data_IF_095981949768
#
_entry.id   IF_095981949768
#
_cell.length_a   1.000
_cell.length_b   1.000
_cell.length_c   1.000
_cell.angle_alpha   90.00
_cell.angle_beta   90.00
_cell.angle_gamma   90.00
#
_symmetry.space_group_name_H-M   'P 1'
#
loop_
_entity.id
_entity.type
_entity.pdbx_description
1 polymer ?
#
# COMPACT_ATOMS: atom_id res chain seq x y z
N UNK A 1 -12.37 -13.94 -8.70
CA UNK A 1 -12.11 -13.22 -9.27
C UNK A 1 -10.82 -12.29 -9.18
N UNK A 2 -10.91 -11.89 -10.23
CA UNK A 2 -8.85 -11.24 -9.85
C UNK A 2 -9.15 -9.96 -9.85
N UNK A 3 -8.11 -9.13 -9.43
CA UNK A 3 -7.86 -7.31 -9.60
C UNK A 3 -6.88 -7.59 -9.39
N UNK A 4 -5.91 -6.81 -10.42
CA UNK A 4 -4.77 -6.18 -10.10
C UNK A 4 -4.61 -4.33 -10.79
N UNK A 5 -3.18 -4.01 -10.08
CA UNK A 5 -3.10 -2.69 -9.62
C UNK A 5 -1.72 -2.19 -10.56
N UNK A 6 -1.73 -1.77 -11.74
CA UNK A 6 -0.45 -1.66 -12.24
C UNK A 6 -0.41 -0.23 -12.73
N UNK A 7 0.63 0.09 -12.53
CA UNK A 7 1.40 1.66 -12.59
C UNK A 7 1.41 1.96 -14.17
N UNK A 8 1.87 3.42 -14.23
CA UNK A 8 1.66 3.77 -15.17
C UNK A 8 3.47 3.25 -16.23
N UNK A 9 4.41 2.49 -15.98
CA UNK A 9 4.88 1.87 -16.38
C UNK A 9 4.99 0.14 -16.53
N UNK A 10 3.54 0.13 -16.13
CA UNK A 10 3.17 -1.37 -16.91
C UNK A 10 3.60 -2.60 -15.57
N UNK A 11 3.91 -1.88 -14.44
CA UNK A 11 4.62 -2.63 -13.38
C UNK A 11 3.29 -3.42 -12.46
N UNK A 12 2.50 -4.57 -12.03
CA UNK A 12 1.65 -4.93 -11.33
C UNK A 12 2.22 -4.66 -9.58
N UNK A 13 1.80 -3.48 -9.01
CA UNK A 13 2.00 -3.69 -7.47
C UNK A 13 1.23 -4.28 -6.87
N UNK A 14 0.24 -4.71 -7.18
CA UNK A 14 -0.63 -5.79 -6.15
C UNK A 14 -1.59 -5.91 -6.91
N UNK A 15 -2.18 -7.50 -6.33
CA UNK A 15 -3.45 -8.30 -6.95
C UNK A 15 -3.87 -8.79 -6.23
N UNK A 16 -4.97 -9.36 -6.16
CA UNK A 16 -5.63 -9.85 -4.98
C UNK A 16 -6.75 -10.58 -5.79
N UNK A 17 -7.27 -11.95 -5.00
CA UNK A 17 -7.85 -12.82 -5.70
C UNK A 17 -9.21 -13.06 -4.35
N UNK A 18 -10.24 -13.32 -5.03
CA UNK A 18 -11.85 -13.23 -3.97
C UNK A 18 -12.04 -14.15 -4.67
N UNK A 19 -12.42 -15.24 -3.85
CA UNK A 19 -13.61 -16.50 -4.22
C UNK A 19 -14.61 -15.75 -4.62
N UNK A 20 -15.52 -16.54 -5.51
CA UNK A 20 -16.39 -15.62 -6.28
C UNK A 20 -17.36 -15.66 -5.15
N UNK A 21 -18.13 -16.25 -3.63
CA UNK A 21 -18.83 -15.05 -2.96
C UNK A 21 -18.39 -14.17 -2.53
N UNK A 22 -17.23 -13.80 -2.23
CA UNK A 22 -16.59 -12.62 -1.95
C UNK A 22 -16.38 -11.19 -2.76
N UNK A 23 -17.08 -10.59 -1.95
CA UNK A 23 -17.18 -8.91 -2.73
C UNK A 23 -15.84 -8.58 -2.61
N UNK A 24 -15.55 -7.41 -3.62
CA UNK A 24 -13.91 -6.46 -3.88
C UNK A 24 -14.28 -5.65 -3.02
N UNK A 25 -13.42 -5.19 -1.79
CA UNK A 25 -13.46 -4.13 -1.18
C UNK A 25 -12.73 -2.87 -1.88
N UNK A 26 -13.70 -2.08 -2.52
CA UNK A 26 -12.59 -0.97 -3.38
C UNK A 26 -12.23 0.24 -2.75
N UNK A 27 -12.68 0.07 -1.59
CA UNK A 27 -12.01 1.20 -0.80
C UNK A 27 -10.34 0.82 -0.41
N UNK A 28 -10.03 -0.49 -0.07
CA UNK A 28 -9.11 -0.93 -0.10
C UNK A 28 -8.04 -1.02 -1.46
N UNK A 29 -8.52 -0.90 -2.49
CA UNK A 29 -7.50 -0.61 -3.63
C UNK A 29 -7.55 0.78 -3.69
N UNK A 30 -8.11 1.87 -3.29
CA UNK A 30 -8.15 3.10 -3.14
C UNK A 30 -7.05 3.68 -2.65
N UNK A 31 -6.72 2.86 -1.22
CA UNK A 31 -6.06 2.92 -0.13
C UNK A 31 -4.48 2.76 -0.35
N UNK A 32 -4.32 1.20 -1.10
CA UNK A 32 -3.39 0.83 -1.95
C UNK A 32 -2.57 1.71 -3.12
N UNK A 33 -3.70 2.58 -3.93
CA UNK A 33 -2.86 3.24 -4.88
C UNK A 33 -2.44 4.52 -4.16
N UNK A 34 -3.27 5.06 -3.26
CA UNK A 34 -2.66 6.21 -2.65
C UNK A 34 -1.24 5.91 -2.17
N UNK A 35 -1.24 4.71 -0.95
CA UNK A 35 -0.16 4.15 -0.67
C UNK A 35 1.12 4.24 -1.79
N UNK A 36 0.60 3.25 -2.82
CA UNK A 36 1.95 3.76 -3.57
C UNK A 36 2.44 4.85 -4.01
N UNK A 37 1.15 5.45 -4.43
CA UNK A 37 2.01 6.89 -5.00
C UNK A 37 2.46 7.75 -4.03
N UNK A 38 2.40 7.81 -2.40
CA UNK A 38 3.20 8.05 -1.39
C UNK A 38 4.72 7.68 -1.62
N UNK A 39 4.53 6.48 -1.76
CA UNK A 39 6.13 5.36 -1.80
C UNK A 39 6.68 5.97 -2.82
N UNK A 40 6.48 5.85 -3.92
CA UNK A 40 7.04 6.80 -4.92
C UNK A 40 7.46 7.73 -4.91
N UNK A 41 6.64 8.84 -4.24
CA UNK A 41 6.58 10.20 -4.10
C UNK A 41 7.98 10.84 -2.93
N UNK A 42 8.08 9.94 -1.89
CA UNK A 42 8.98 10.17 -0.39
C UNK A 42 9.47 8.95 -0.53
N UNK A 43 9.43 7.67 -1.15
CA UNK A 43 10.22 6.93 -0.65
C UNK A 43 10.63 6.16 0.31
N UNK A 44 9.42 6.43 1.38
CA UNK A 44 8.82 5.41 2.27
C UNK A 44 8.39 4.75 2.50
N UNK A 45 8.16 3.61 3.11
CA UNK A 45 7.20 2.62 3.60
C UNK A 45 5.73 2.77 3.96
N UNK A 46 4.65 2.09 3.36
CA UNK A 46 3.44 2.37 4.22
C UNK A 46 3.61 1.07 4.50
N UNK A 47 2.86 1.09 6.01
CA UNK A 47 2.80 -0.02 6.69
C UNK A 47 1.08 -0.78 6.31
N UNK A 48 0.75 -1.75 6.91
CA UNK A 48 -0.34 -1.63 6.82
C UNK A 48 -1.47 -1.02 7.18
N UNK A 49 -2.83 -1.17 7.11
CA UNK A 49 -3.51 0.21 7.00
C UNK A 49 -3.28 1.53 6.72
N UNK A 50 -2.42 1.99 6.17
CA UNK A 50 -1.94 3.37 6.21
C UNK A 50 -2.78 4.30 5.16
N UNK A 51 -3.22 4.70 5.43
CA UNK A 51 -4.17 6.37 4.25
C UNK A 51 -3.20 7.34 4.60
N UNK A 52 -3.45 8.41 3.74
CA UNK A 52 -3.08 9.34 3.32
C UNK A 52 -3.19 10.33 4.29
N UNK A 53 -2.05 10.70 4.69
CA UNK A 53 -2.11 11.46 5.92
C UNK A 53 -1.26 11.03 7.20
N UNK A 54 -1.51 9.47 7.51
CA UNK A 54 -0.49 8.97 8.23
C UNK A 54 0.67 8.84 8.33
N UNK A 55 1.44 8.41 9.39
CA UNK A 55 2.65 8.29 9.38
C UNK A 55 3.24 7.22 8.72
N UNK A 56 4.08 6.89 7.95
CA UNK A 56 4.81 6.21 6.70
C UNK A 56 6.37 5.98 7.51
N UNK A 57 6.89 4.92 7.12
CA UNK A 57 8.08 4.74 7.32
C UNK A 57 9.28 4.66 6.18
N UNK A 58 10.41 5.37 6.74
CA UNK A 58 11.98 5.49 6.01
C UNK A 58 12.08 3.70 5.69
N UNK A 59 12.33 3.26 4.23
CA UNK A 59 12.57 2.27 3.82
C UNK A 59 14.30 1.90 4.05
N UNK A 60 14.29 1.78 5.58
CA UNK A 60 15.95 1.33 6.01
C UNK A 60 15.46 0.29 7.35
N UNK A 61 16.01 0.08 8.01
CA UNK A 61 16.37 -0.76 9.11
C UNK A 61 15.69 0.14 10.39
N UNK A 62 16.47 1.62 10.46
CA UNK A 62 16.44 2.87 11.26
C UNK A 62 15.09 2.70 11.30
N UNK A 63 14.37 3.27 10.20
CA UNK A 63 12.91 4.07 10.00
C UNK A 63 11.89 2.74 10.52
N UNK A 64 11.98 1.94 10.00
CA UNK A 64 11.48 0.67 10.27
C UNK A 64 10.90 0.76 11.96
N UNK A 65 12.24 0.72 12.49
CA UNK A 65 12.67 0.43 14.02
C UNK A 65 12.12 1.38 14.73
N UNK A 66 12.33 3.05 14.31
CA UNK A 66 11.23 3.72 14.88
C UNK A 66 9.97 4.33 14.80
N UNK A 67 9.61 4.02 13.36
CA UNK A 67 8.01 3.55 13.35
C UNK A 67 7.41 2.49 14.61
N UNK A 68 8.02 1.37 14.11
CA UNK A 68 7.63 0.41 15.58
C UNK A 68 8.04 1.23 16.93
N UNK A 69 8.59 1.38 17.13
CA UNK A 69 8.97 1.70 18.88
C UNK A 69 8.18 3.26 18.99
N UNK A 70 7.37 3.70 17.83
CA UNK A 70 6.40 4.65 18.27
C UNK A 70 4.86 4.47 18.57
N UNK A 71 4.97 3.19 17.59
CA UNK A 71 3.37 2.25 17.97
C UNK A 71 3.23 1.20 18.51
#
# INVERSE_FOLDING_TARGET
RATYLIDEEGTVFHEGINHMPLGRNVQEFIRLIDAYAHVQKNGEVCPANWEEGKEAMSANRDGVANYLASH
#
